data_IF_371435386622
#
_entry.id   IF_371435386622
#
_cell.length_a   1.000
_cell.length_b   1.000
_cell.length_c   1.000
_cell.angle_alpha   90.00
_cell.angle_beta   90.00
_cell.angle_gamma   90.00
#
_symmetry.space_group_name_H-M   'P 1'
#
loop_
_entity.id
_entity.type
_entity.pdbx_description
1 polymer ?
#
# COMPACT_ATOMS: atom_id res chain seq x y z
N UNK A 1 -14.23 27.29 22.22
CA UNK A 1 -15.99 26.97 21.98
C UNK A 1 -17.33 27.99 22.08
N UNK A 2 -17.90 28.06 21.46
CA UNK A 2 -19.02 29.17 21.70
C UNK A 2 -20.08 28.12 22.20
N UNK A 3 -20.66 29.38 23.43
CA UNK A 3 -21.89 29.01 24.22
C UNK A 3 -22.99 27.74 22.48
N UNK A 4 -23.14 28.79 21.97
CA UNK A 4 -23.88 28.06 20.62
C UNK A 4 -23.20 26.95 19.90
N UNK A 5 -22.12 26.61 20.48
CA UNK A 5 -21.33 25.05 20.12
C UNK A 5 -21.54 24.17 20.63
N UNK A 6 -21.81 24.26 22.19
CA UNK A 6 -22.54 23.44 23.45
C UNK A 6 -23.48 23.22 23.11
N UNK A 7 -24.80 24.28 22.45
CA UNK A 7 -26.21 24.13 22.77
C UNK A 7 -26.09 23.02 21.50
N UNK A 8 -25.70 22.89 20.05
CA UNK A 8 -25.32 22.30 18.90
C UNK A 8 -25.20 21.10 19.14
N UNK A 9 -24.34 20.81 19.94
CA UNK A 9 -23.77 19.08 20.79
C UNK A 9 -25.06 18.62 21.58
N UNK A 10 -25.74 19.25 22.05
CA UNK A 10 -26.74 18.91 23.24
C UNK A 10 -27.53 18.57 22.35
N UNK A 11 -28.14 19.07 21.75
CA UNK A 11 -29.65 18.96 20.84
C UNK A 11 -29.39 17.97 20.19
N UNK A 12 -28.16 17.62 19.37
CA UNK A 12 -27.49 16.34 18.70
C UNK A 12 -27.45 14.87 19.75
N UNK A 13 -27.10 15.27 20.78
CA UNK A 13 -27.25 14.29 21.69
C UNK A 13 -27.96 13.68 22.21
N UNK A 14 -29.41 14.62 22.28
CA UNK A 14 -30.69 15.20 23.07
C UNK A 14 -31.61 13.49 21.78
N UNK A 15 -31.36 13.90 20.28
CA UNK A 15 -31.73 13.36 19.24
C UNK A 15 -31.60 12.09 18.99
N UNK A 16 -30.56 11.48 19.59
CA UNK A 16 -30.05 10.27 19.44
C UNK A 16 -30.27 9.13 20.58
N UNK A 17 -30.94 9.91 21.69
CA UNK A 17 -32.20 8.74 22.43
C UNK A 17 -33.60 8.92 21.64
N UNK A 18 -34.05 9.05 20.80
CA UNK A 18 -35.26 8.52 20.14
C UNK A 18 -34.67 7.04 19.46
N UNK A 19 -35.54 6.40 20.65
CA UNK A 19 -36.20 4.92 20.19
C UNK A 19 -35.86 4.22 18.98
N UNK A 20 -35.08 3.73 18.43
CA UNK A 20 -35.18 2.38 17.41
C UNK A 20 -36.43 1.75 18.19
N UNK A 21 -37.91 1.99 18.09
CA UNK A 21 -38.93 1.87 18.61
C UNK A 21 -39.14 1.08 16.48
N UNK A 22 -38.17 -0.59 16.29
CA UNK A 22 -38.58 -1.16 15.38
C UNK A 22 -40.07 -1.86 15.27
N UNK A 23 -40.50 -1.96 13.98
CA UNK A 23 -41.54 -2.41 13.44
C UNK A 23 -41.29 -3.81 13.49
N UNK A 24 -41.39 -4.29 14.80
CA UNK A 24 -41.15 -5.90 14.81
C UNK A 24 -41.66 -7.18 13.45
N UNK A 25 -42.86 -6.26 12.40
CA UNK A 25 -43.65 -7.60 11.95
C UNK A 25 -42.66 -7.68 10.89
N UNK A 26 -41.39 -7.53 10.38
CA UNK A 26 -40.46 -7.63 9.49
C UNK A 26 -39.14 -8.24 9.39
N UNK A 27 -38.96 -8.69 10.96
CA UNK A 27 -37.81 -8.87 11.26
C UNK A 27 -36.97 -10.08 11.01
N UNK A 28 -36.22 -10.53 10.50
CA UNK A 28 -35.75 -12.02 10.08
C UNK A 28 -35.38 -12.53 11.64
N UNK A 29 -35.70 -13.48 12.02
CA UNK A 29 -35.53 -13.94 13.28
C UNK A 29 -34.00 -14.66 13.00
N UNK A 30 -33.10 -14.64 13.85
CA UNK A 30 -31.83 -15.80 14.04
C UNK A 30 -31.46 -16.43 15.05
N UNK A 31 -31.51 -18.10 14.37
CA UNK A 31 -31.48 -19.02 15.22
C UNK A 31 -29.74 -19.61 14.84
N UNK A 32 -28.63 -19.39 15.84
CA UNK A 32 -27.33 -19.68 15.73
C UNK A 32 -27.02 -20.93 16.22
N UNK A 33 -27.81 -22.04 16.42
CA UNK A 33 -27.81 -23.50 17.18
C UNK A 33 -26.92 -24.15 15.71
N UNK A 34 -27.44 -24.26 14.67
CA UNK A 34 -26.59 -25.10 13.90
C UNK A 34 -25.35 -24.57 13.46
N UNK A 35 -25.18 -23.15 13.41
CA UNK A 35 -23.96 -22.41 13.02
C UNK A 35 -23.05 -22.77 13.55
N UNK A 36 -23.46 -22.67 15.64
CA UNK A 36 -22.33 -23.01 16.80
C UNK A 36 -22.41 -24.63 16.40
N UNK A 37 -22.83 -25.05 16.05
CA UNK A 37 -22.24 -26.51 15.75
C UNK A 37 -21.01 -26.61 14.81
N UNK A 38 -20.52 -25.55 13.98
CA UNK A 38 -20.00 -25.70 12.48
C UNK A 38 -19.14 -24.45 13.42
N UNK A 39 -18.93 -24.52 14.61
CA UNK A 39 -17.79 -23.14 15.46
C UNK A 39 -16.05 -23.38 14.65
N UNK A 40 -15.76 -24.64 14.30
CA UNK A 40 -14.08 -24.50 13.70
C UNK A 40 -14.23 -24.33 12.44
N UNK A 41 -15.38 -24.46 11.58
CA UNK A 41 -15.42 -23.79 9.67
C UNK A 41 -15.22 -22.27 10.04
N UNK A 42 -16.75 -21.54 11.20
CA UNK A 42 -16.70 -20.22 11.19
C UNK A 42 -15.28 -19.66 11.74
N UNK A 43 -14.54 -20.22 12.67
CA UNK A 43 -13.45 -19.73 13.44
C UNK A 43 -12.10 -19.69 12.43
N UNK A 44 -12.42 -20.54 11.35
CA UNK A 44 -11.26 -20.20 10.06
C UNK A 44 -11.40 -19.44 9.01
N UNK A 45 -13.10 -19.07 9.06
CA UNK A 45 -12.94 -17.23 8.48
C UNK A 45 -12.64 -16.60 9.15
N UNK A 46 -12.82 -16.13 10.67
CA UNK A 46 -12.29 -15.49 11.25
C UNK A 46 -10.53 -15.24 11.18
N UNK A 47 -10.29 -16.36 12.00
CA UNK A 47 -8.76 -16.20 11.63
C UNK A 47 -8.25 -15.88 10.35
N UNK A 48 -8.75 -16.50 9.24
CA UNK A 48 -8.22 -15.87 8.00
C UNK A 48 -8.80 -14.27 7.76
N UNK A 49 -9.70 -13.62 8.21
CA UNK A 49 -9.97 -12.03 8.33
C UNK A 49 -8.85 -11.29 8.96
N UNK A 50 -8.81 -12.06 10.64
CA UNK A 50 -8.25 -11.19 11.33
C UNK A 50 -6.08 -11.43 11.17
N UNK A 51 -6.06 -12.65 10.39
CA UNK A 51 -4.38 -12.52 10.29
C UNK A 51 -4.14 -12.29 9.08
N UNK A 52 -4.85 -12.14 7.78
CA UNK A 52 -4.59 -11.59 6.96
C UNK A 52 -5.01 -10.76 6.19
N UNK A 53 -5.92 -11.37 5.88
CA UNK A 53 -6.97 -10.28 5.46
C UNK A 53 -6.86 -8.77 5.73
N UNK A 54 -6.99 -8.22 7.53
CA UNK A 54 -7.21 -7.21 7.40
C UNK A 54 -5.76 -6.49 7.92
N UNK A 55 -4.92 -7.04 8.37
CA UNK A 55 -3.06 -6.62 7.98
C UNK A 55 -2.97 -6.67 6.78
N UNK A 56 -3.40 -6.87 5.33
CA UNK A 56 -2.57 -6.57 4.40
C UNK A 56 -3.36 -5.42 3.84
N UNK A 57 -5.25 -5.21 4.21
CA UNK A 57 -6.10 -4.13 4.05
C UNK A 57 -4.87 -2.32 4.66
N UNK A 58 -4.57 -2.96 6.06
CA UNK A 58 -3.82 -1.75 6.77
C UNK A 58 -2.39 -1.54 6.25
N UNK A 59 -1.69 -2.74 5.58
CA UNK A 59 -0.77 -2.23 4.56
C UNK A 59 -0.80 -1.53 3.48
N UNK A 60 -2.22 -1.72 2.67
CA UNK A 60 -2.62 -1.05 1.07
C UNK A 60 -3.17 -0.22 1.84
N UNK A 61 -3.75 0.45 2.92
CA UNK A 61 -3.98 2.22 3.48
C UNK A 61 -2.60 3.28 3.30
N UNK A 62 -1.77 2.40 4.29
CA UNK A 62 -0.57 3.19 4.32
C UNK A 62 0.08 3.17 3.29
N UNK A 63 0.44 2.39 2.36
CA UNK A 63 0.92 2.54 1.33
C UNK A 63 0.12 3.12 -0.07
N UNK A 64 -1.15 3.20 -0.31
CA UNK A 64 -2.00 3.75 -1.35
C UNK A 64 -2.88 4.91 -0.64
N UNK A 65 -2.91 5.42 0.58
CA UNK A 65 -3.78 6.39 0.78
C UNK A 65 -5.34 6.55 0.83
N UNK A 66 -6.09 4.64 0.33
CA UNK A 66 -7.00 4.98 0.16
C UNK A 66 -7.37 3.29 0.60
N UNK A 67 -8.65 2.82 0.09
CA UNK A 67 -9.27 2.00 0.99
C UNK A 67 -9.93 0.68 -0.71
N UNK A 68 -9.57 -0.24 -0.68
CA UNK A 68 -9.83 -1.07 -1.89
C UNK A 68 -10.92 -1.55 -1.60
N UNK A 69 -11.69 -1.35 -2.72
CA UNK A 69 -13.76 -1.06 -2.64
C UNK A 69 -13.64 -3.01 -3.13
N UNK A 70 -12.22 -3.48 -3.80
CA UNK A 70 -13.04 -4.64 -4.06
C UNK A 70 -12.76 -5.86 -2.75
N UNK A 71 -12.01 -5.73 -1.93
CA UNK A 71 -12.05 -6.38 -0.65
C UNK A 71 -12.41 -6.04 -0.15
N UNK A 72 -13.55 -4.96 0.39
CA UNK A 72 -14.76 -4.43 1.06
C UNK A 72 -16.10 -5.48 0.45
N UNK A 73 -16.31 -5.67 -1.45
CA UNK A 73 -17.06 -6.30 -1.50
C UNK A 73 -17.24 -7.99 -1.30
N UNK A 74 -15.52 -8.82 -1.32
CA UNK A 74 -15.64 -9.43 -1.21
C UNK A 74 -15.94 -9.72 0.62
N UNK A 75 -15.56 -8.90 1.58
CA UNK A 75 -15.69 -8.80 2.65
C UNK A 75 -17.61 -9.11 3.49
N UNK A 76 -18.12 -7.99 2.78
CA UNK A 76 -19.95 -7.80 2.94
C UNK A 76 -20.25 -9.28 2.37
N UNK A 77 -19.44 -10.27 0.92
CA UNK A 77 -19.93 -11.44 0.50
C UNK A 77 -19.82 -12.44 1.44
N UNK A 78 -18.35 -12.22 2.51
CA UNK A 78 -18.51 -13.36 3.35
C UNK A 78 -19.71 -13.04 4.34
N UNK A 79 -19.88 -11.98 4.96
CA UNK A 79 -20.72 -11.47 5.88
C UNK A 79 -21.71 -11.81 5.52
N UNK A 80 -22.64 -11.64 4.08
CA UNK A 80 -23.89 -11.74 3.44
C UNK A 80 -23.77 -13.83 4.04
N UNK A 81 -23.02 -14.22 3.02
CA UNK A 81 -22.91 -16.08 4.08
C UNK A 81 -23.22 -16.45 5.20
N UNK A 82 -22.43 -16.07 6.02
CA UNK A 82 -22.78 -15.64 7.13
C UNK A 82 -23.44 -15.54 7.63
N UNK A 83 -24.29 -14.30 7.67
CA UNK A 83 -25.55 -14.52 8.19
C UNK A 83 -26.49 -15.21 7.41
N UNK A 84 -26.97 -15.50 6.50
CA UNK A 84 -27.55 -16.59 5.94
C UNK A 84 -27.89 -17.68 6.69
N UNK A 85 -26.27 -18.21 7.23
CA UNK A 85 -26.20 -19.74 8.14
C UNK A 85 -26.81 -19.25 9.42
N UNK A 86 -27.18 -17.87 9.95
CA UNK A 86 -27.71 -17.81 11.40
C UNK A 86 -29.41 -17.85 11.02
N UNK A 87 -30.02 -18.25 9.92
CA UNK A 87 -31.95 -18.14 9.73
C UNK A 87 -32.10 -19.36 8.64
N UNK A 88 -30.84 -19.97 8.73
CA UNK A 88 -31.19 -21.45 7.87
C UNK A 88 -31.46 -22.65 8.72
N UNK A 89 -32.57 -23.54 8.61
CA UNK A 89 -32.53 -24.83 9.63
C UNK A 89 -32.04 -25.87 8.85
N UNK A 90 -31.84 -25.54 7.37
CA UNK A 90 -30.68 -27.19 6.52
C UNK A 90 -29.64 -26.96 7.00
N UNK A 91 -29.21 -27.85 7.61
CA UNK A 91 -27.73 -28.25 7.25
C UNK A 91 -26.92 -28.02 6.21
N UNK A 92 -27.63 -28.49 5.39
CA UNK A 92 -27.26 -28.97 3.74
C UNK A 92 -27.14 -27.25 3.49
N UNK A 93 -27.58 -26.22 3.75
CA UNK A 93 -27.61 -24.75 2.94
C UNK A 93 -26.63 -23.97 4.22
N UNK A 94 -26.25 -24.16 5.55
CA UNK A 94 -25.55 -24.07 6.01
C UNK A 94 -24.12 -24.09 5.65
N UNK A 95 -23.99 -25.54 5.12
CA UNK A 95 -22.54 -26.19 4.91
C UNK A 95 -22.25 -25.46 3.65
N UNK A 96 -23.51 -25.14 2.55
CA UNK A 96 -23.24 -24.42 1.61
C UNK A 96 -22.50 -22.90 1.96
N UNK A 97 -23.86 -22.25 2.52
CA UNK A 97 -23.17 -20.66 2.76
C UNK A 97 -21.77 -20.77 3.67
N UNK A 98 -21.46 -21.55 4.46
CA UNK A 98 -20.14 -21.47 5.29
C UNK A 98 -18.56 -21.69 4.01
N UNK A 99 -18.92 -23.07 2.98
CA UNK A 99 -17.98 -22.98 1.70
C UNK A 99 -17.88 -21.55 0.80
N UNK A 100 -19.49 -20.89 0.60
CA UNK A 100 -19.39 -19.84 -0.32
C UNK A 100 -18.45 -18.83 0.77
N UNK A 101 -19.05 -18.82 1.80
CA UNK A 101 -18.12 -17.61 3.02
C UNK A 101 -16.28 -17.39 2.69
N UNK A 102 -15.95 -18.97 2.77
CA UNK A 102 -14.49 -19.77 2.70
C UNK A 102 -14.01 -18.84 1.07
N UNK A 103 -15.01 -19.45 0.25
CA UNK A 103 -14.54 -19.04 -1.23
C UNK A 103 -14.40 -17.44 -1.14
N UNK A 104 -15.01 -16.69 -0.71
CA UNK A 104 -15.26 -15.24 -0.61
C UNK A 104 -14.31 -14.65 0.43
N UNK A 105 -13.74 -15.65 1.06
CA UNK A 105 -12.65 -15.10 2.26
C UNK A 105 -10.90 -15.38 1.04
N UNK A 106 -11.06 -16.12 0.44
CA UNK A 106 -9.68 -16.50 -0.44
C UNK A 106 -10.05 -15.81 -1.99
N UNK A 107 -10.75 -15.31 -2.08
CA UNK A 107 -10.52 -13.98 -3.09
C UNK A 107 -10.46 -12.44 -2.56
N UNK A 108 -10.93 -12.44 -1.39
CA UNK A 108 -10.21 -11.18 -0.82
C UNK A 108 -8.88 -11.04 -0.63
N UNK A 109 -8.04 -12.63 0.05
CA UNK A 109 -6.59 -12.80 0.25
C UNK A 109 -5.95 -12.18 -1.25
N UNK A 110 -6.76 -13.33 -2.57
CA UNK A 110 -6.19 -12.94 -4.20
C UNK A 110 -6.49 -11.11 -4.10
N UNK A 111 -7.61 -10.36 -3.99
CA UNK A 111 -7.26 -8.94 -3.87
C UNK A 111 -6.30 -8.50 -3.60
N UNK A 112 -6.32 -8.52 -1.93
CA UNK A 112 -4.94 -7.99 -1.00
C UNK A 112 -4.12 -8.45 -1.35
N UNK A 113 -3.55 -9.25 -2.12
CA UNK A 113 -2.37 -9.87 -2.96
C UNK A 113 -1.74 -8.79 -3.71
N UNK A 114 -3.02 -8.92 -5.03
CA UNK A 114 -3.18 -7.76 -5.97
C UNK A 114 -2.82 -6.24 -5.62
N UNK A 115 -3.81 -5.78 -4.77
CA UNK A 115 -3.52 -4.57 -4.08
C UNK A 115 -2.17 -3.94 -4.22
N UNK A 116 -1.65 -5.36 -2.33
CA UNK A 116 -0.49 -5.10 -1.90
C UNK A 116 1.09 -4.66 -3.32
N UNK A 117 0.33 -6.30 -3.90
CA UNK A 117 1.67 -5.78 -5.39
C UNK A 117 2.10 -4.64 -5.54
N UNK A 118 1.16 -4.05 -6.33
CA UNK A 118 0.82 -2.59 -6.97
C UNK A 118 1.16 -1.79 -6.36
N UNK A 119 0.96 -1.48 -4.91
CA UNK A 119 0.94 -0.73 -3.94
C UNK A 119 2.70 -0.29 -3.20
N UNK A 120 3.19 -1.81 -3.36
CA UNK A 120 4.53 -2.22 -3.31
C UNK A 120 5.43 -1.50 -4.51
N UNK A 121 5.18 -1.80 -5.89
CA UNK A 121 5.72 -1.53 -7.13
C UNK A 121 5.92 0.01 -7.40
N UNK A 122 4.57 0.75 -6.67
CA UNK A 122 4.27 2.19 -6.76
C UNK A 122 5.79 2.67 -5.77
N UNK A 123 5.72 2.47 -4.91
CA UNK A 123 6.96 2.62 -4.04
C UNK A 123 8.54 1.87 -5.02
N UNK A 124 8.43 1.30 -4.98
CA UNK A 124 9.67 1.01 -5.95
C UNK A 124 9.95 2.16 -7.41
N UNK A 125 8.66 2.98 -7.85
CA UNK A 125 9.38 3.54 -8.67
C UNK A 125 9.33 5.03 -8.15
N UNK A 126 8.65 5.45 -6.81
CA UNK A 126 8.79 6.69 -6.34
C UNK A 126 9.96 6.87 -6.13
N UNK A 127 10.76 6.18 -5.44
CA UNK A 127 12.07 5.70 -4.89
C UNK A 127 12.90 5.84 -5.73
N UNK A 128 12.77 5.39 -7.33
CA UNK A 128 13.88 5.60 -8.28
C UNK A 128 13.65 6.68 -9.08
N UNK A 129 11.94 7.60 -8.98
CA UNK A 129 12.44 8.88 -9.64
C UNK A 129 12.78 10.01 -8.48
N UNK A 130 12.63 9.85 -7.05
CA UNK A 130 13.34 10.56 -5.78
C UNK A 130 14.55 10.83 -5.69
N UNK A 131 15.46 9.51 -6.45
CA UNK A 131 16.69 9.76 -6.82
C UNK A 131 17.54 8.97 -7.88
N UNK A 132 17.18 9.76 -9.09
CA UNK A 132 17.42 9.62 -10.38
C UNK A 132 18.65 10.72 -10.26
N UNK A 133 18.73 11.48 -9.66
CA UNK A 133 20.28 12.23 -9.70
C UNK A 133 21.57 11.88 -9.02
N UNK A 134 20.68 10.62 -8.34
CA UNK A 134 22.19 10.19 -7.15
C UNK A 134 22.75 9.32 -7.48
N UNK A 135 23.55 9.17 -7.95
CA UNK A 135 24.83 7.92 -8.24
C UNK A 135 24.24 6.82 -7.32
N UNK A 136 23.46 5.66 -7.42
CA UNK A 136 22.97 5.16 -6.49
C UNK A 136 24.05 3.76 -6.68
N UNK A 137 24.78 3.82 -7.48
CA UNK A 137 25.56 2.95 -7.33
C UNK A 137 26.79 2.27 -6.34
N UNK A 138 26.58 3.44 -5.47
CA UNK A 138 27.85 4.12 -4.78
C UNK A 138 27.24 2.83 -3.47
N UNK A 139 25.51 2.79 -3.73
CA UNK A 139 25.22 1.96 -2.53
C UNK A 139 25.62 0.49 -2.48
N UNK A 140 26.08 0.31 -1.18
CA UNK A 140 26.84 -1.39 -1.21
C UNK A 140 27.73 -1.83 -2.34
N UNK A 141 28.51 -1.10 -2.72
CA UNK A 141 29.19 -1.14 -3.76
C UNK A 141 29.19 -1.57 -4.95
N UNK A 142 27.38 -1.19 -5.84
CA UNK A 142 26.62 -1.75 -6.76
C UNK A 142 25.58 -2.80 -6.47
N UNK A 143 26.08 -3.55 -5.35
CA UNK A 143 25.12 -4.54 -5.24
C UNK A 143 23.73 -4.29 -5.08
N UNK A 144 22.97 -3.06 -4.54
CA UNK A 144 21.93 -2.86 -4.12
C UNK A 144 21.39 -2.55 -5.66
N UNK A 145 21.62 -2.24 -7.03
CA UNK A 145 21.17 -1.75 -8.08
C UNK A 145 20.62 -3.05 -8.70
N UNK A 146 21.70 -4.23 -8.10
CA UNK A 146 21.42 -5.25 -8.90
C UNK A 146 20.70 -6.29 -8.14
N UNK A 147 20.73 -6.01 -6.71
CA UNK A 147 19.68 -7.08 -6.13
C UNK A 147 18.52 -6.37 -6.36
N UNK A 148 17.81 -5.27 -6.54
CA UNK A 148 16.46 -4.74 -6.90
C UNK A 148 16.36 -4.95 -7.79
N UNK A 149 16.99 -4.53 -8.96
CA UNK A 149 16.49 -4.88 -10.82
C UNK A 149 16.43 -6.60 -10.63
N UNK A 150 17.09 -7.26 -10.55
CA UNK A 150 16.62 -8.70 -10.46
C UNK A 150 15.35 -8.78 -9.53
N UNK A 151 14.94 -8.26 -8.56
CA UNK A 151 14.05 -8.76 -7.74
C UNK A 151 12.53 -8.31 -8.50
N UNK A 152 12.82 -6.74 -8.93
CA UNK A 152 11.92 -6.29 -9.51
C UNK A 152 11.49 -7.18 -11.03
N UNK A 153 12.83 -7.40 -11.80
CA UNK A 153 12.31 -8.53 -12.95
C UNK A 153 11.22 -9.65 -12.65
N UNK A 154 11.67 -10.39 -11.64
CA UNK A 154 11.31 -11.74 -10.67
C UNK A 154 9.69 -11.64 -10.42
N UNK A 155 9.11 -10.34 -9.48
CA UNK A 155 8.44 -9.83 -9.24
C UNK A 155 7.47 -9.66 -10.39
N UNK A 156 7.95 -8.59 -11.46
CA UNK A 156 6.96 -8.21 -12.54
C UNK A 156 6.65 -9.89 -13.45
N UNK A 157 7.62 -11.66 -13.47
CA UNK A 157 7.62 -12.14 -14.25
C UNK A 157 6.78 -13.07 -13.57
N UNK A 158 6.49 -13.23 -12.32
CA UNK A 158 5.38 -13.74 -11.58
C UNK A 158 4.15 -13.60 -11.48
N UNK A 159 4.02 -11.93 -11.33
CA UNK A 159 2.84 -11.11 -11.74
C UNK A 159 2.29 -11.83 -13.15
N UNK A 160 2.83 -11.49 -13.93
CA UNK A 160 2.24 -11.22 -15.55
C UNK A 160 2.03 -13.11 -15.43
N UNK A 161 3.02 -14.51 -14.76
CA UNK A 161 2.31 -15.21 -14.62
C UNK A 161 0.58 -15.44 -13.91
N UNK A 162 0.47 -15.24 -13.11
CA UNK A 162 -0.43 -14.92 -12.11
C UNK A 162 -2.04 -14.48 -12.69
N UNK A 163 -1.15 -13.57 -13.65
CA UNK A 163 -2.46 -12.72 -14.53
C UNK A 163 -2.96 -13.75 -15.78
N UNK A 164 -2.10 -14.13 -16.01
CA UNK A 164 -2.39 -15.23 -17.24
C UNK A 164 -3.36 -16.22 -16.93
N UNK A 165 -2.74 -17.12 -15.31
CA UNK A 165 -3.42 -17.56 -14.57
C UNK A 165 -4.81 -17.14 -14.56
N UNK A 166 -5.73 -16.16 -14.32
CA UNK A 166 -7.02 -15.83 -14.03
C UNK A 166 -7.22 -15.60 -15.85
N UNK A 167 -6.37 -15.47 -16.51
CA UNK A 167 -7.62 -14.83 -18.02
C UNK A 167 -7.47 -16.64 -18.61
N UNK A 168 -6.44 -17.92 -18.29
CA UNK A 168 -6.90 -19.27 -18.09
C UNK A 168 -7.89 -19.81 -17.44
N UNK A 169 -8.75 -18.56 -16.98
CA UNK A 169 -9.40 -19.62 -16.04
C UNK A 169 -9.23 -20.95 -15.27
N UNK A 170 -7.84 -20.72 -14.75
CA UNK A 170 -7.24 -22.35 -13.77
C UNK A 170 -7.68 -22.41 -12.71
N UNK A 171 -7.53 -22.88 -11.73
CA UNK A 171 -8.45 -23.13 -10.38
C UNK A 171 -7.93 -21.77 -9.45
N UNK A 172 -8.59 -21.89 -8.60
CA UNK A 172 -8.85 -20.62 -7.43
C UNK A 172 -7.26 -20.76 -6.64
N UNK A 173 -7.12 -22.38 -6.40
CA UNK A 173 -6.28 -22.71 -5.52
C UNK A 173 -4.99 -22.54 -6.33
N UNK A 174 -4.82 -22.73 -7.63
CA UNK A 174 -3.79 -21.87 -8.63
C UNK A 174 -3.43 -20.69 -8.92
N UNK A 175 -3.82 -19.87 -9.07
CA UNK A 175 -4.26 -18.41 -9.12
C UNK A 175 -3.81 -17.69 -7.91
N UNK A 176 -4.21 -18.22 -6.55
CA UNK A 176 -3.92 -17.92 -5.00
C UNK A 176 -2.09 -18.68 -5.09
N UNK A 177 -1.83 -19.50 -5.11
CA UNK A 177 -0.33 -19.43 -5.38
C UNK A 177 0.42 -18.59 -6.14
N UNK A 178 0.15 -18.41 -7.34
CA UNK A 178 0.63 -17.40 -8.23
C UNK A 178 0.62 -15.86 -8.07
N UNK A 179 -0.60 -15.58 -7.23
CA UNK A 179 -0.70 -14.41 -6.61
C UNK A 179 0.21 -14.07 -5.52
N UNK A 180 0.37 -15.19 -4.32
CA UNK A 180 1.33 -15.22 -3.34
C UNK A 180 2.37 -15.19 -3.36
N UNK A 181 2.83 -15.80 -4.68
CA UNK A 181 4.69 -15.43 -5.06
C UNK A 181 4.77 -14.49 -5.63
N UNK A 182 4.20 -13.67 -6.43
CA UNK A 182 4.44 -12.30 -6.82
C UNK A 182 4.51 -11.35 -5.97
N UNK A 183 3.56 -11.60 -4.55
CA UNK A 183 3.39 -10.45 -3.25
C UNK A 183 4.65 -10.81 -2.78
N UNK A 184 4.77 -11.99 -2.46
CA UNK A 184 5.93 -12.26 -1.55
C UNK A 184 7.52 -11.12 -2.38
N UNK A 185 7.69 -11.64 -3.21
CA UNK A 185 8.58 -10.68 -4.01
C UNK A 185 8.49 -9.43 -4.03
N UNK A 186 7.11 -8.58 -4.39
CA UNK A 186 7.12 -7.30 -3.89
C UNK A 186 6.99 -6.67 -2.82
N UNK A 187 7.11 -7.64 -1.49
CA UNK A 187 6.91 -7.12 -0.35
C UNK A 187 8.47 -6.76 -0.02
N UNK A 188 9.01 -7.93 -0.65
CA UNK A 188 11.03 -8.05 -0.39
C UNK A 188 11.27 -7.00 -1.20
N UNK A 189 11.17 -6.00 -2.18
CA UNK A 189 11.44 -4.96 -3.29
C UNK A 189 11.10 -4.38 -2.29
N UNK A 190 10.59 -3.94 -1.41
CA UNK A 190 9.69 -2.69 0.04
C UNK A 190 10.58 -2.96 0.56
N UNK A 191 10.76 -3.93 1.09
CA UNK A 191 12.01 -4.46 2.66
C UNK A 191 13.19 -3.53 2.22
N UNK A 192 13.73 -3.80 1.10
CA UNK A 192 14.90 -3.27 0.48
C UNK A 192 14.72 -1.93 0.36
N UNK A 193 14.11 -1.15 0.09
CA UNK A 193 14.08 0.20 -0.08
C UNK A 193 14.09 0.58 1.23
N UNK A 194 13.30 0.08 2.22
CA UNK A 194 13.22 0.85 3.65
C UNK A 194 14.59 0.71 4.09
N UNK A 195 14.88 -0.36 3.90
CA UNK A 195 16.57 -0.28 4.88
C UNK A 195 17.34 0.29 3.82
N UNK A 196 17.42 0.67 2.87
CA UNK A 196 18.28 1.18 1.98
C UNK A 196 18.09 2.75 1.88
N UNK A 197 16.86 3.50 2.42
CA UNK A 197 16.35 4.88 2.56
C UNK A 197 17.36 5.72 2.99
N UNK A 198 18.16 5.30 4.07
CA UNK A 198 18.73 6.19 4.77
C UNK A 198 20.07 6.53 4.13
N UNK A 199 20.56 4.97 3.25
CA UNK A 199 21.50 5.42 2.78
C UNK A 199 21.75 6.25 1.26
N UNK A 200 20.92 6.16 0.68
CA UNK A 200 20.30 6.79 -0.01
C UNK A 200 20.19 8.66 -0.47
N UNK A 201 19.49 8.85 1.18
CA UNK A 201 19.39 9.74 1.35
C UNK A 201 20.40 10.91 1.82
N UNK A 202 21.80 10.35 2.37
CA UNK A 202 22.97 10.50 2.99
C UNK A 202 23.61 10.82 1.62
N UNK A 203 23.64 9.80 0.16
CA UNK A 203 24.00 10.00 -1.29
C UNK A 203 23.79 11.29 -1.25
N UNK A 204 22.04 11.56 -1.77
CA UNK A 204 21.41 12.91 -1.85
C UNK A 204 22.49 14.26 -1.60
N UNK A 205 22.26 13.70 0.17
CA UNK A 205 22.50 15.25 0.48
C UNK A 205 24.04 15.43 0.74
N UNK A 206 25.03 14.31 0.05
CA UNK A 206 26.18 14.34 -0.67
C UNK A 206 26.47 14.87 -1.68
N UNK A 207 25.73 14.74 -2.75
CA UNK A 207 25.63 15.15 -3.94
C UNK A 207 25.38 17.14 -4.14
N UNK A 208 24.12 17.48 -3.09
CA UNK A 208 23.83 18.33 -3.08
C UNK A 208 24.92 19.41 -2.84
N UNK A 209 25.76 19.28 -1.36
CA UNK A 209 26.73 19.75 -0.89
C UNK A 209 27.89 19.69 -1.72
N UNK A 210 28.13 18.95 -2.47
CA UNK A 210 29.31 18.46 -4.26
C UNK A 210 28.71 20.14 -4.78
N UNK A 211 27.79 19.63 -5.41
CA UNK A 211 27.29 20.77 -6.38
C UNK A 211 26.97 22.44 -5.53
N UNK A 212 26.57 22.35 -4.70
CA UNK A 212 27.28 23.89 -3.87
C UNK A 212 28.15 24.53 -3.93
N UNK A 213 29.24 23.33 -3.34
CA UNK A 213 30.71 23.73 -3.52
C UNK A 213 31.35 24.00 -4.67
N UNK A 214 30.72 23.32 -5.51
CA UNK A 214 31.40 23.29 -7.07
C UNK A 214 30.44 25.01 -7.77
N UNK A 215 29.35 25.43 -7.31
CA UNK A 215 28.76 26.56 -7.86
C UNK A 215 29.01 27.68 -7.20
N UNK A 216 29.99 27.59 -5.81
CA UNK A 216 30.38 29.01 -5.20
C UNK A 216 32.00 29.10 -5.81
N UNK A 217 32.26 27.53 -6.10
CA UNK A 217 34.22 27.97 -6.86
C UNK A 217 33.60 28.96 -7.91
N UNK A 218 32.60 28.19 -8.82
CA UNK A 218 32.62 29.07 -10.23
C UNK A 218 32.21 30.38 -9.87
N UNK A 219 31.50 31.02 -8.90
CA UNK A 219 31.07 32.23 -8.89
C UNK A 219 32.61 33.14 -8.26
N UNK A 220 33.01 32.25 -7.48
CA UNK A 220 34.36 33.30 -7.13
C UNK A 220 35.53 33.12 -8.15
N UNK A 221 35.72 32.44 -9.07
CA UNK A 221 36.57 32.22 -10.14
C UNK A 221 35.81 33.17 -11.31
N UNK A 222 34.50 33.98 -11.57
CA UNK A 222 33.96 34.70 -12.26
C UNK A 222 34.08 35.88 -11.76
N UNK A 223 33.90 36.05 -10.43
CA UNK A 223 34.57 37.63 -9.77
C UNK A 223 36.07 37.95 -10.02
N UNK A 224 36.96 37.24 -9.94
CA UNK A 224 37.93 37.24 -10.20
C UNK A 224 38.40 37.57 -11.70
N UNK A 225 38.16 36.93 -12.31
CA UNK A 225 38.03 37.28 -14.04
C UNK A 225 37.62 38.27 -14.25
N UNK A 226 36.59 38.87 -13.89
CA UNK A 226 35.63 40.46 -13.55
C UNK A 226 37.01 41.65 -13.42
N UNK A 227 36.87 41.45 -12.11
CA UNK A 227 38.39 42.28 -11.48
C UNK A 227 39.52 42.16 -12.24
N UNK A 228 40.02 41.03 -12.64
CA UNK A 228 41.10 41.01 -13.39
C UNK A 228 40.95 41.94 -15.34
N UNK A 229 40.04 41.78 -15.58
CA UNK A 229 39.50 42.96 -16.95
C UNK A 229 39.57 44.19 -16.44
N UNK A 230 38.58 44.54 -15.38
CA UNK A 230 38.65 45.97 -14.85
C UNK A 230 39.79 46.17 -14.82
N UNK A 231 41.27 45.78 -13.87
CA UNK A 231 42.52 46.20 -13.64
C UNK A 231 43.02 46.28 -15.06
N UNK A 232 42.98 45.08 -16.12
CA UNK A 232 43.49 46.15 -17.33
C UNK A 232 42.68 47.01 -18.16
N UNK A 233 42.06 47.00 -18.21
CA UNK A 233 41.58 48.44 -18.73
C UNK A 233 42.20 49.79 -18.14
N UNK A 234 41.98 49.88 -16.68
CA UNK A 234 42.07 50.48 -15.82
C UNK A 234 44.02 50.70 -16.09
N UNK A 235 45.06 49.71 -16.24
CA UNK A 235 46.41 49.72 -16.48
C UNK A 235 46.27 50.09 -17.83
N UNK A 236 45.41 50.35 -18.84
CA UNK A 236 46.02 50.75 -20.12
C UNK A 236 45.33 52.29 -20.19
N UNK A 237 44.36 52.49 -19.48
CA UNK A 237 44.27 53.61 -19.74
C UNK A 237 45.07 54.52 -19.03
N UNK A 238 45.94 54.54 -18.21
CA UNK A 238 46.66 54.96 -16.80
C UNK A 238 48.80 55.64 -18.07
N UNK A 239 48.83 54.38 -19.45
CA UNK A 239 49.67 54.22 -20.05
C UNK A 239 49.75 55.10 -21.01
N UNK A 240 48.08 55.84 -21.77
CA UNK A 240 47.72 56.86 -22.95
C UNK A 240 47.67 57.98 -21.80
N UNK A 241 47.81 58.10 -21.05
CA UNK A 241 47.56 60.08 -20.02
C UNK A 241 49.21 60.10 -19.66
#
# INVERSE_FOLDING_TARGET
MSIKEKESLLSISQNSNETLEENDENMIKTDCKLLCSKISELNGIFEVYVNKINPMIFTYEILADNYPIEILNEIRSIFTHLSRCTFDTDEKNVNNNLTKAYSHAKRAILDCYKYNSLAYADKYYEFMDQYKNVDLSLIDNGEFLIKITNKLCLANSLMIQAKRSEAENKSLDEQYTKYENAYFEYSEIYKILENTQIKAENLKQKAIIKSNKENRKILINNIIGIIGVIATIISIATVFI
#
